data_IF_570880352368
#
_entry.id   IF_570880352368
#
_cell.length_a   1.000
_cell.length_b   1.000
_cell.length_c   1.000
_cell.angle_alpha   90.00
_cell.angle_beta   90.00
_cell.angle_gamma   90.00
#
_symmetry.space_group_name_H-M   'P 1'
#
loop_
_entity.id
_entity.type
_entity.pdbx_description
1 polymer ?
#
# COMPACT_ATOMS: atom_id res chain seq x y z
N UNK A 1 23.42 11.93 14.54
CA UNK A 1 22.45 11.44 14.26
C UNK A 1 21.48 11.77 13.16
N UNK A 2 21.93 12.54 12.64
CA UNK A 2 21.69 13.04 10.56
C UNK A 2 22.09 12.05 9.67
N UNK A 3 23.16 11.31 10.28
CA UNK A 3 23.68 10.10 9.15
C UNK A 3 22.81 9.18 8.33
N UNK A 4 21.81 8.82 9.20
CA UNK A 4 20.76 7.92 9.21
C UNK A 4 20.10 8.33 8.12
N UNK A 5 19.51 10.04 7.85
CA UNK A 5 18.63 10.66 7.09
C UNK A 5 19.17 10.81 5.73
N UNK A 6 20.30 10.42 5.53
CA UNK A 6 21.47 9.93 4.54
C UNK A 6 20.71 8.93 3.46
N UNK A 7 19.69 9.06 3.28
CA UNK A 7 18.79 7.29 2.50
C UNK A 7 19.90 7.54 1.34
N UNK A 8 20.28 6.08 0.79
CA UNK A 8 20.31 5.62 -0.30
C UNK A 8 19.25 6.03 -1.40
N UNK A 9 20.12 6.18 -2.89
CA UNK A 9 19.36 6.73 -3.70
C UNK A 9 17.95 5.62 -3.94
N UNK A 10 17.89 3.94 -3.85
CA UNK A 10 17.28 3.06 -3.97
C UNK A 10 15.72 3.58 -2.52
N UNK A 11 16.51 3.72 -1.50
CA UNK A 11 15.49 4.22 0.00
C UNK A 11 14.99 5.69 -0.88
N UNK A 12 15.48 6.54 -1.25
CA UNK A 12 14.85 7.40 -1.37
C UNK A 12 13.77 8.04 -2.61
N UNK A 13 13.57 6.89 -3.73
CA UNK A 13 13.00 6.14 -4.31
C UNK A 13 11.61 5.78 -4.00
N UNK A 14 12.60 4.80 -2.79
CA UNK A 14 10.97 3.95 -2.32
C UNK A 14 9.99 4.80 -1.38
N UNK A 15 10.89 5.82 -0.71
CA UNK A 15 9.75 6.65 0.08
C UNK A 15 9.42 8.05 -0.68
N UNK A 16 9.69 8.24 -2.26
CA UNK A 16 8.74 9.05 -2.64
C UNK A 16 7.66 8.44 -3.55
N UNK A 17 7.84 6.59 -4.09
CA UNK A 17 7.06 5.98 -4.81
C UNK A 17 6.06 5.87 -3.82
N UNK A 18 6.40 5.34 -2.58
CA UNK A 18 5.25 4.66 -1.37
C UNK A 18 4.70 6.30 -1.23
N UNK A 19 5.29 7.02 -1.05
CA UNK A 19 4.66 8.30 -0.19
C UNK A 19 3.63 9.14 -1.02
N UNK A 20 4.20 9.20 -2.64
CA UNK A 20 3.32 9.46 -3.77
C UNK A 20 2.07 8.45 -3.98
N UNK A 21 2.26 7.39 -3.50
CA UNK A 21 0.96 6.34 -4.11
C UNK A 21 0.02 6.82 -2.77
N UNK A 22 0.41 7.24 -1.14
CA UNK A 22 -0.64 7.32 -0.54
C UNK A 22 -1.31 8.29 -0.36
N UNK A 23 -0.43 9.63 -0.73
CA UNK A 23 -0.54 11.54 -1.16
C UNK A 23 -1.50 11.30 -2.40
N UNK A 24 -1.78 10.61 -3.29
CA UNK A 24 -2.28 10.49 -4.51
C UNK A 24 -4.01 9.43 -3.91
N UNK A 25 -3.63 8.26 -3.13
CA UNK A 25 -4.72 8.28 -3.04
C UNK A 25 -5.79 8.96 -1.60
N UNK A 26 -4.79 9.14 -1.19
CA UNK A 26 -5.54 10.48 0.07
C UNK A 26 -6.21 11.41 -0.49
N UNK A 27 -5.46 11.75 -1.83
CA UNK A 27 -6.02 12.92 -2.55
C UNK A 27 -7.51 12.70 -2.91
N UNK A 28 -7.38 11.18 -3.95
CA UNK A 28 -8.38 11.01 -4.59
C UNK A 28 -10.04 10.80 -3.33
N UNK A 29 -9.47 10.12 -2.36
CA UNK A 29 -10.20 10.17 -1.41
C UNK A 29 -11.22 11.53 -0.41
N UNK A 30 -10.08 12.35 -0.44
CA UNK A 30 -10.74 13.45 0.37
C UNK A 30 -10.58 14.83 -0.61
N UNK A 31 -10.09 15.19 -1.42
CA UNK A 31 -10.32 16.02 -2.26
C UNK A 31 -11.10 17.27 -2.17
N UNK A 32 -12.42 17.08 -1.83
CA UNK A 32 -13.42 18.48 -2.21
C UNK A 32 -13.12 18.74 -0.83
N UNK A 33 -12.14 18.49 0.05
CA UNK A 33 -12.71 18.66 1.68
C UNK A 33 -10.97 19.73 2.49
N UNK A 34 -9.81 19.60 1.47
CA UNK A 34 -8.98 20.41 1.29
C UNK A 34 -8.21 21.06 -0.01
N UNK A 35 -8.87 22.32 -0.23
CA UNK A 35 -8.92 23.43 -1.30
C UNK A 35 -7.56 23.68 -0.81
N UNK A 36 -6.15 23.58 -2.15
CA UNK A 36 -5.39 24.24 -1.53
C UNK A 36 -4.35 23.93 -0.83
N UNK A 37 -4.29 22.71 -0.49
CA UNK A 37 -2.84 22.23 -0.17
C UNK A 37 -2.31 20.77 -0.12
N UNK A 38 -1.76 20.68 -1.96
CA UNK A 38 -1.51 19.39 -2.09
C UNK A 38 -0.76 19.51 -2.13
N UNK A 39 0.68 20.46 -2.38
CA UNK A 39 1.91 20.16 -1.68
C UNK A 39 2.26 19.51 -0.28
N UNK A 40 0.88 19.97 0.69
CA UNK A 40 1.34 19.60 2.48
C UNK A 40 0.45 18.15 2.04
N UNK A 41 -0.32 17.48 1.11
CA UNK A 41 -0.29 16.30 1.04
C UNK A 41 0.51 15.51 0.17
N UNK A 42 1.31 15.94 -0.67
CA UNK A 42 2.50 14.77 -0.93
C UNK A 42 3.61 14.89 -0.15
N UNK A 43 4.10 16.02 0.12
CA UNK A 43 5.65 16.23 0.83
C UNK A 43 4.83 15.32 2.58
N UNK A 44 3.65 15.58 2.98
CA UNK A 44 3.98 15.03 4.43
C UNK A 44 3.85 13.44 4.39
N UNK A 45 3.12 12.41 3.68
CA UNK A 45 3.29 11.32 3.41
C UNK A 45 5.02 10.52 3.30
N UNK A 46 5.52 11.83 2.11
CA UNK A 46 6.80 10.84 2.04
C UNK A 46 7.99 11.48 2.91
N UNK A 47 7.83 12.14 3.68
CA UNK A 47 8.12 12.83 4.87
C UNK A 47 8.17 11.92 5.95
N UNK A 48 6.83 11.28 6.05
CA UNK A 48 6.82 9.85 7.27
C UNK A 48 7.28 8.96 6.46
N UNK A 49 7.22 8.22 5.55
CA UNK A 49 8.30 7.34 5.02
C UNK A 49 9.57 7.43 5.32
N UNK A 50 10.26 8.52 4.72
CA UNK A 50 11.70 8.99 5.23
C UNK A 50 12.21 8.71 6.92
N UNK A 51 11.06 9.64 7.45
CA UNK A 51 11.52 9.84 8.78
C UNK A 51 11.77 7.94 9.39
N UNK A 52 10.61 7.47 8.97
CA UNK A 52 9.86 6.09 9.21
C UNK A 52 11.35 5.24 9.06
N UNK A 53 11.74 5.41 7.49
CA UNK A 53 12.85 4.19 7.42
C UNK A 53 13.95 4.63 8.26
N UNK A 54 14.19 5.78 8.34
CA UNK A 54 15.51 6.65 8.97
C UNK A 54 15.11 6.02 10.89
N UNK A 55 14.93 6.08 11.40
CA UNK A 55 14.31 5.54 12.33
C UNK A 55 14.19 4.33 12.04
N UNK A 56 13.65 3.09 11.18
CA UNK A 56 13.81 1.87 11.70
C UNK A 56 15.09 1.54 11.58
N UNK A 57 15.43 2.29 10.15
CA UNK A 57 17.43 1.89 9.98
C UNK A 57 18.08 2.34 11.22
N UNK A 58 18.14 2.98 11.77
CA UNK A 58 18.82 3.13 13.12
C UNK A 58 18.69 2.29 14.18
N UNK A 59 17.06 2.11 14.37
CA UNK A 59 16.62 1.11 15.51
C UNK A 59 17.22 -0.59 15.05
N UNK A 60 17.45 -0.89 13.77
CA UNK A 60 18.04 -2.10 13.05
C UNK A 60 19.65 -1.76 13.93
N UNK A 61 20.40 -0.64 13.47
CA UNK A 61 22.11 -0.59 13.58
C UNK A 61 22.02 -0.70 15.14
N UNK A 62 21.41 -0.13 16.12
CA UNK A 62 21.30 -0.36 18.01
C UNK A 62 21.07 -2.00 17.93
N UNK A 63 20.18 -2.93 17.38
CA UNK A 63 19.37 -3.75 17.61
C UNK A 63 20.63 -5.02 17.14
N UNK A 64 21.90 -4.71 16.10
CA UNK A 64 22.91 -5.35 15.85
C UNK A 64 24.05 -5.34 16.51
N UNK A 65 24.37 -4.44 17.64
CA UNK A 65 25.40 -4.30 18.40
C UNK A 65 25.46 -4.84 20.02
N UNK A 66 24.27 -5.71 20.46
CA UNK A 66 24.51 -6.63 21.82
C UNK A 66 24.85 -7.64 21.07
N UNK A 67 25.69 -8.21 21.92
CA UNK A 67 26.31 -9.67 21.66
C UNK A 67 25.09 -11.04 22.80
N UNK A 68 24.47 -10.29 23.50
CA UNK A 68 23.21 -11.40 24.03
C UNK A 68 22.27 -10.59 24.22
N UNK A 69 21.08 -11.16 23.22
CA UNK A 69 19.64 -11.00 23.36
C UNK A 69 18.61 -11.75 22.89
N UNK A 70 17.54 -11.55 23.50
CA UNK A 70 16.49 -12.97 23.54
C UNK A 70 15.90 -13.30 22.44
N UNK A 71 15.78 -14.78 22.23
CA UNK A 71 15.33 -15.09 20.77
C UNK A 71 14.47 -14.39 21.12
N UNK A 72 13.68 -13.89 19.19
CA UNK A 72 12.68 -13.86 18.86
C UNK A 72 12.71 -14.94 17.87
N UNK A 73 10.76 -14.94 17.60
CA UNK A 73 10.05 -15.65 16.71
C UNK A 73 10.03 -15.24 15.75
N UNK A 74 10.18 -15.88 14.49
CA UNK A 74 9.91 -14.99 13.04
C UNK A 74 8.30 -15.79 12.51
N UNK A 75 7.65 -15.33 12.26
CA UNK A 75 6.65 -15.37 12.13
C UNK A 75 6.02 -15.10 10.54
N UNK A 76 5.39 -16.23 9.78
CA UNK A 76 5.27 -16.17 8.62
C UNK A 76 4.15 -16.63 8.48
N UNK A 77 3.29 -15.72 9.04
CA UNK A 77 1.98 -15.62 8.76
C UNK A 77 0.96 -15.92 10.21
N UNK A 78 0.25 -17.11 10.34
CA UNK A 78 0.22 -17.67 11.59
C UNK A 78 0.99 -18.21 11.98
N UNK A 79 1.98 -18.91 11.54
CA UNK A 79 3.21 -19.63 12.11
C UNK A 79 4.41 -19.16 12.00
N UNK A 80 4.65 -20.19 13.32
CA UNK A 80 6.08 -19.58 13.85
C UNK A 80 7.03 -20.29 12.85
N UNK A 81 8.40 -19.66 11.56
CA UNK A 81 8.71 -20.30 10.69
C UNK A 81 10.15 -20.14 11.38
N UNK A 82 10.96 -19.42 11.99
CA UNK A 82 12.32 -19.66 12.45
C UNK A 82 12.37 -19.03 13.93
N UNK A 83 13.25 -19.36 15.04
CA UNK A 83 13.78 -18.66 15.85
C UNK A 83 15.12 -18.37 16.23
N UNK A 84 15.75 -16.86 16.46
CA UNK A 84 16.73 -16.72 16.07
C UNK A 84 17.05 -15.51 17.03
N UNK A 85 18.67 -15.41 17.82
CA UNK A 85 18.48 -14.26 18.46
C UNK A 85 18.07 -12.91 18.04
N UNK A 86 17.70 -12.13 18.69
CA UNK A 86 17.16 -10.60 18.06
C UNK A 86 18.13 -9.93 17.67
N UNK A 87 19.55 -10.26 17.76
CA UNK A 87 21.04 -9.40 17.07
C UNK A 87 21.09 -9.82 16.25
N UNK A 88 21.18 -11.36 15.39
CA UNK A 88 21.51 -11.26 14.36
C UNK A 88 20.21 -11.46 13.11
N UNK A 89 18.99 -11.58 13.72
CA UNK A 89 17.93 -10.93 13.10
C UNK A 89 18.00 -9.62 12.34
N UNK A 90 18.50 -8.94 13.68
CA UNK A 90 18.41 -7.27 13.28
C UNK A 90 20.02 -7.75 12.04
N UNK A 91 21.04 -8.05 12.41
CA UNK A 91 22.02 -8.06 10.93
C UNK A 91 21.61 -8.74 9.92
N UNK A 92 21.10 -9.68 9.78
CA UNK A 92 19.87 -9.85 8.82
C UNK A 92 19.12 -8.83 8.12
N UNK A 93 18.62 -8.39 8.76
CA UNK A 93 17.65 -7.60 8.82
C UNK A 93 18.44 -5.81 8.32
N UNK A 94 19.51 -5.42 8.56
CA UNK A 94 20.19 -4.49 8.41
C UNK A 94 21.30 -4.98 6.88
N UNK A 95 21.84 -5.86 6.37
CA UNK A 95 21.98 -6.87 5.63
C UNK A 95 20.88 -6.78 4.13
N UNK A 96 19.37 -6.54 4.34
CA UNK A 96 18.43 -6.33 3.57
C UNK A 96 17.87 -5.11 3.51
N UNK A 97 18.21 -4.53 4.32
CA UNK A 97 18.02 -3.05 4.19
C UNK A 97 19.08 -2.14 3.42
N UNK A 98 20.07 -2.54 3.30
CA UNK A 98 21.40 -2.43 2.40
C UNK A 98 21.69 -2.85 0.84
N UNK A 99 19.79 -3.65 0.58
CA UNK A 99 20.19 -4.20 -0.47
C UNK A 99 19.52 -3.78 -1.43
N UNK A 100 19.54 -2.63 -2.10
CA UNK A 100 19.45 -2.01 -3.56
C UNK A 100 18.29 -3.13 -4.16
N UNK A 101 18.25 -4.26 -4.53
CA UNK A 101 17.65 -5.19 -5.32
C UNK A 101 16.10 -5.31 -4.49
N UNK A 102 16.27 -5.42 -3.04
CA UNK A 102 15.24 -5.45 -2.36
C UNK A 102 14.32 -4.82 -2.79
N UNK A 103 14.51 -3.39 -2.21
CA UNK A 103 13.78 -1.89 -3.04
C UNK A 103 13.66 -1.85 -4.27
N UNK A 104 13.97 -2.00 -5.47
CA UNK A 104 13.61 -2.21 -6.41
C UNK A 104 12.61 -3.41 -6.98
N UNK A 105 12.70 -4.91 -6.46
CA UNK A 105 11.99 -5.49 -6.13
C UNK A 105 10.49 -5.16 -5.84
N UNK A 106 10.41 -4.36 -4.65
CA UNK A 106 9.37 -4.05 -3.52
C UNK A 106 8.46 -2.72 -4.88
N UNK A 107 9.28 -1.62 -5.28
CA UNK A 107 8.54 -0.36 -5.91
C UNK A 107 7.77 -1.45 -7.61
N UNK A 108 8.76 -2.25 -8.04
CA UNK A 108 7.92 -3.11 -8.92
C UNK A 108 6.66 -3.53 -8.63
N UNK A 109 6.93 -4.37 -7.33
CA UNK A 109 5.50 -5.05 -7.40
C UNK A 109 4.70 -3.99 -7.16
N UNK A 110 4.91 -2.70 -6.58
CA UNK A 110 3.66 -1.87 -6.51
C UNK A 110 3.31 -1.03 -7.71
N UNK A 111 4.23 -1.34 -8.14
CA UNK A 111 3.81 -0.19 -9.52
C UNK A 111 2.63 -1.28 -10.45
N UNK A 112 3.54 -2.56 -10.43
CA UNK A 112 2.35 -3.53 -11.01
C UNK A 112 1.15 -3.97 -10.02
N UNK A 113 1.16 -3.82 -9.11
CA UNK A 113 -0.24 -3.78 -8.42
C UNK A 113 -1.37 -2.53 -8.76
N UNK A 114 -0.44 -1.33 -8.68
CA UNK A 114 -1.26 0.30 -8.72
C UNK A 114 -1.86 0.07 -10.65
N UNK A 115 -0.99 -0.31 -11.32
CA UNK A 115 -1.59 -0.85 -12.54
C UNK A 115 -2.73 -1.81 -12.94
N UNK A 116 -2.65 -2.51 -12.14
CA UNK A 116 -3.70 -3.93 -11.99
C UNK A 116 -4.74 -3.21 -11.75
N UNK A 117 -4.78 -2.74 -10.22
CA UNK A 117 -6.37 -1.70 -9.38
C UNK A 117 -6.66 -1.14 -10.62
N UNK A 118 -5.41 0.10 -10.81
CA UNK A 118 -6.33 1.04 -11.73
C UNK A 118 -6.93 0.29 -13.22
N UNK A 119 -5.96 -0.60 -14.43
CA UNK A 119 -6.89 -1.03 -15.15
C UNK A 119 -8.10 -1.60 -15.02
N UNK A 120 -7.97 -2.79 -13.67
CA UNK A 120 -9.48 -3.15 -13.64
C UNK A 120 -10.10 -2.35 -12.91
N UNK A 121 -10.10 -1.66 -12.08
CA UNK A 121 -10.80 -0.52 -11.74
C UNK A 121 -11.76 0.60 -12.90
N UNK A 122 -10.77 0.66 -13.93
CA UNK A 122 -11.81 1.25 -15.26
C UNK A 122 -12.43 0.02 -15.75
N UNK A 123 -12.03 -1.23 -15.83
CA UNK A 123 -12.90 -2.28 -16.41
C UNK A 123 -14.34 -2.50 -15.95
N UNK A 124 -13.97 -2.53 -14.54
CA UNK A 124 -14.96 -2.74 -14.04
C UNK A 124 -16.34 -1.54 -13.38
N UNK A 125 -15.53 0.05 -13.56
CA UNK A 125 -16.65 1.10 -13.41
C UNK A 125 -18.15 0.95 -13.68
N UNK A 126 -18.38 0.19 -15.24
CA UNK A 126 -19.72 -0.17 -15.52
C UNK A 126 -20.43 -0.68 -14.71
N UNK A 127 -19.92 -2.25 -14.70
CA UNK A 127 -20.37 -2.94 -13.13
C UNK A 127 -20.72 -1.98 -12.03
N UNK A 128 -20.13 -1.20 -11.34
CA UNK A 128 -20.67 -0.04 -10.06
C UNK A 128 -21.53 0.67 -10.60
N UNK A 129 -21.45 1.57 -11.90
CA UNK A 129 -22.59 2.59 -12.17
C UNK A 129 -23.88 1.63 -12.21
N UNK A 130 -23.81 0.32 -12.55
CA UNK A 130 -25.41 -0.68 -12.94
C UNK A 130 -26.03 -0.77 -11.65
N UNK A 131 -24.77 -1.63 -10.87
CA UNK A 131 -24.73 -1.88 -9.87
C UNK A 131 -25.73 -0.65 -8.62
N UNK A 132 -25.02 0.49 -8.96
CA UNK A 132 -25.78 2.09 -8.05
C UNK A 132 -26.75 2.31 -8.63
N UNK A 133 -27.20 1.97 -10.13
CA UNK A 133 -28.35 2.72 -10.43
C UNK A 133 -29.45 1.71 -10.03
N UNK A 134 -28.99 0.21 -10.15
CA UNK A 134 -29.97 -0.92 -9.69
C UNK A 134 -30.44 -0.67 -8.03
N UNK A 135 -29.69 -0.06 -7.35
CA UNK A 135 -29.94 0.60 -5.71
C UNK A 135 -30.95 1.69 -5.66
N UNK A 136 -30.75 2.41 -6.79
CA UNK A 136 -31.61 3.60 -6.49
C UNK A 136 -32.93 2.96 -7.26
N UNK A 137 -33.26 2.91 -7.82
CA UNK A 137 -33.92 2.08 -8.85
C UNK A 137 -35.16 1.43 -7.75
N UNK A 138 -34.68 0.28 -7.09
CA UNK A 138 -35.14 -0.58 -6.54
C UNK A 138 -35.30 -0.17 -4.56
N UNK A 139 -34.29 0.32 -4.23
CA UNK A 139 -33.99 0.65 -2.54
C UNK A 139 -34.39 2.06 -2.46
N UNK A 140 -34.32 2.87 -3.55
CA UNK A 140 -34.83 3.99 -2.90
C UNK A 140 -35.85 4.88 -4.63
N UNK A 141 -36.77 4.41 -4.61
CA UNK A 141 -37.09 5.28 -5.72
C UNK A 141 -37.54 6.48 -5.51
N UNK A 142 -37.97 7.20 -5.14
CA UNK A 142 -38.37 8.90 -4.55
C UNK A 142 -37.16 9.09 -4.43
N UNK A 143 -36.26 8.92 -4.19
CA UNK A 143 -34.56 9.53 -4.39
C UNK A 143 -34.03 9.58 -5.80
N UNK A 144 -34.55 8.04 -6.60
CA UNK A 144 -34.06 8.08 -7.65
C UNK A 144 -34.54 9.26 -8.69
N UNK A 145 -36.01 9.23 -8.90
CA UNK A 145 -36.43 9.82 -9.25
C UNK A 145 -36.26 11.50 -8.45
N UNK A 146 -36.17 12.15 -7.92
CA UNK A 146 -35.46 13.30 -7.38
C UNK A 146 -34.62 13.49 -8.27
N UNK A 147 -33.33 12.62 -7.86
CA UNK A 147 -32.15 12.67 -8.66
C UNK A 147 -32.16 13.14 -10.23
N UNK A 148 -33.05 12.07 -10.98
CA UNK A 148 -32.97 12.49 -12.00
C UNK A 148 -33.97 13.93 -13.00
N UNK A 149 -34.79 14.08 -11.80
CA UNK A 149 -35.47 15.46 -11.93
C UNK A 149 -34.49 16.17 -12.12
N UNK A 150 -33.69 16.71 -11.03
CA UNK A 150 -32.52 17.40 -10.61
C UNK A 150 -31.57 17.60 -11.49
N UNK A 151 -31.18 16.41 -12.24
CA UNK A 151 -30.40 16.34 -13.55
C UNK A 151 -30.76 16.97 -14.30
N UNK A 152 -32.08 17.05 -15.07
CA UNK A 152 -32.39 17.49 -15.69
C UNK A 152 -32.61 18.84 -16.13
N UNK A 153 -32.85 19.25 -14.75
CA UNK A 153 -33.05 20.55 -14.54
C UNK A 153 -31.50 21.52 -14.40
N UNK A 154 -30.79 21.12 -14.33
CA UNK A 154 -29.15 21.44 -14.02
C UNK A 154 -28.43 22.57 -15.32
N UNK A 155 -28.02 23.51 -15.10
CA UNK A 155 -27.47 23.89 -16.51
C UNK A 155 -26.20 23.12 -16.75
N UNK A 156 -25.69 23.23 -18.23
CA UNK A 156 -24.53 22.74 -19.19
C UNK A 156 -23.37 22.18 -18.07
N UNK A 157 -23.09 23.54 -17.24
CA UNK A 157 -21.77 23.75 -16.37
C UNK A 157 -21.99 22.87 -15.17
N UNK A 158 -22.84 23.26 -14.40
CA UNK A 158 -23.01 22.09 -13.07
C UNK A 158 -23.35 20.93 -13.75
N UNK A 159 -23.92 20.43 -15.14
CA UNK A 159 -23.90 18.89 -15.30
C UNK A 159 -22.44 18.53 -15.08
N UNK A 160 -21.79 19.32 -16.01
CA UNK A 160 -20.24 18.81 -16.67
C UNK A 160 -19.56 18.05 -15.04
N UNK A 161 -19.56 19.09 -13.98
CA UNK A 161 -19.28 19.27 -12.43
C UNK A 161 -19.61 18.04 -12.01
N UNK A 162 -20.90 17.77 -11.46
CA UNK A 162 -21.69 16.86 -11.10
C UNK A 162 -21.05 15.38 -11.84
N UNK A 163 -20.83 15.43 -13.02
CA UNK A 163 -20.67 13.96 -13.85
C UNK A 163 -19.40 13.81 -13.61
N UNK A 164 -18.36 14.35 -13.84
CA UNK A 164 -16.78 14.48 -13.45
C UNK A 164 -16.69 13.92 -11.66
N UNK A 165 -17.31 14.34 -11.28
CA UNK A 165 -17.55 14.45 -9.57
C UNK A 165 -18.51 12.49 -9.30
N UNK A 166 -19.41 12.05 -10.07
CA UNK A 166 -19.60 10.86 -9.85
C UNK A 166 -18.56 9.72 -10.43
N UNK A 167 -18.18 10.12 -11.55
CA UNK A 167 -17.08 9.34 -12.36
C UNK A 167 -15.95 9.40 -11.22
N UNK A 168 -15.62 9.88 -11.01
CA UNK A 168 -14.32 9.97 -9.95
C UNK A 168 -14.34 8.68 -9.13
N UNK A 169 -15.76 9.38 -7.90
CA UNK A 169 -16.40 8.05 -7.18
C UNK A 169 -16.65 6.39 -7.74
N UNK A 170 -17.00 6.55 -8.71
CA UNK A 170 -17.26 5.68 -9.17
C UNK A 170 -15.91 4.34 -9.67
N UNK A 171 -14.88 5.16 -10.09
CA UNK A 171 -13.55 4.56 -10.47
C UNK A 171 -12.94 4.46 -8.86
N UNK A 172 -13.04 5.36 -8.43
CA UNK A 172 -12.45 4.84 -6.69
C UNK A 172 -13.27 4.02 -6.61
N UNK A 173 -14.52 3.69 -5.74
CA UNK A 173 -14.87 2.43 -5.41
C UNK A 173 -15.03 0.86 -6.19
N UNK A 174 -14.40 1.75 -7.41
CA UNK A 174 -13.99 -0.06 -8.46
C UNK A 174 -12.72 -0.59 -8.14
N UNK A 175 -12.02 0.52 -8.38
CA UNK A 175 -10.34 0.55 -7.74
C UNK A 175 -10.11 -0.10 -6.27
N UNK A 176 -10.95 0.24 -4.73
CA UNK A 176 -11.52 0.21 -3.90
C UNK A 176 -11.60 -1.82 -4.14
N UNK A 177 -12.37 -1.79 -4.46
CA UNK A 177 -13.13 -2.76 -4.90
C UNK A 177 -12.25 -4.30 -5.43
N UNK A 178 -11.61 -3.85 -5.93
CA UNK A 178 -10.97 -4.46 -6.73
C UNK A 178 -9.73 -5.00 -5.79
N UNK A 179 -9.02 -4.10 -5.17
CA UNK A 179 -7.74 -3.74 -4.55
C UNK A 179 -8.76 -4.65 -2.70
N UNK A 180 -9.62 -4.59 -2.44
CA UNK A 180 -10.04 -5.45 -1.62
C UNK A 180 -10.55 -7.45 -2.18
N UNK A 181 -10.90 -7.49 -3.62
CA UNK A 181 -10.96 -8.35 -4.22
C UNK A 181 -9.72 -9.14 -3.94
N UNK A 182 -7.92 -8.45 -4.26
CA UNK A 182 -6.93 -9.16 -4.83
C UNK A 182 -6.46 -9.49 -3.36
N UNK A 183 -6.76 -8.62 -2.47
CA UNK A 183 -6.51 -8.84 -1.11
C UNK A 183 -6.50 -9.78 -0.33
N UNK A 184 -7.96 -10.26 -0.46
CA UNK A 184 -8.94 -11.64 -0.04
C UNK A 184 -8.49 -12.79 -0.57
N UNK A 185 -8.17 -12.20 -2.06
CA UNK A 185 -7.66 -13.92 -2.71
C UNK A 185 -6.04 -14.08 -2.62
N UNK A 186 -5.51 -12.96 -2.09
CA UNK A 186 -3.94 -13.05 -1.62
C UNK A 186 -2.84 -12.55 -2.95
N UNK A 187 -3.56 -12.27 -3.69
CA UNK A 187 -2.93 -11.13 -4.65
C UNK A 187 -2.82 -9.81 -4.04
N UNK A 188 -2.46 -9.41 -2.60
CA UNK A 188 -1.88 -8.12 -2.36
C UNK A 188 -0.70 -7.48 -2.43
N UNK A 189 -0.19 -7.43 -1.79
CA UNK A 189 1.42 -6.34 -2.50
C UNK A 189 2.12 -7.49 -2.06
N UNK A 190 3.26 -7.85 -2.31
CA UNK A 190 4.09 -9.14 -2.35
C UNK A 190 4.84 -8.39 -1.36
N UNK A 191 5.63 -8.73 -0.23
CA UNK A 191 7.01 -8.44 0.94
C UNK A 191 7.84 -8.74 0.43
N UNK A 192 8.59 -8.12 -0.33
CA UNK A 192 9.93 -8.64 -1.12
C UNK A 192 11.16 -8.70 0.31
N UNK A 193 11.26 -7.60 1.53
CA UNK A 193 11.91 -7.75 2.60
C UNK A 193 11.60 -9.42 3.35
N UNK A 194 10.57 -9.42 3.70
CA UNK A 194 9.94 -10.29 4.22
C UNK A 194 10.43 -12.03 3.37
N UNK A 195 10.77 -12.04 1.91
CA UNK A 195 10.91 -13.07 1.80
C UNK A 195 12.67 -12.85 0.82
N UNK A 196 12.89 -11.98 1.57
CA UNK A 196 14.66 -11.88 1.27
C UNK A 196 15.43 -11.77 2.90
N UNK A 197 14.38 -11.82 3.94
CA UNK A 197 14.41 -12.15 5.01
C UNK A 197 14.28 -14.08 5.48
N UNK A 198 13.40 -14.41 4.87
CA UNK A 198 13.08 -16.43 4.99
C UNK A 198 14.40 -16.64 4.18
N UNK A 199 14.46 -16.00 2.98
CA UNK A 199 15.50 -17.05 2.32
C UNK A 199 17.03 -16.78 2.78
N UNK A 200 17.26 -15.58 3.66
CA UNK A 200 19.12 -15.61 4.39
C UNK A 200 18.73 -16.19 5.56
N UNK A 201 17.34 -16.65 6.25
CA UNK A 201 17.24 -17.27 7.33
C UNK A 201 18.43 -18.53 7.28
N UNK A 202 19.36 -18.66 8.50
CA UNK A 202 20.35 -20.27 8.61
C UNK A 202 19.41 -21.05 8.68
N UNK A 203 19.83 -22.50 8.76
CA UNK A 203 19.58 -23.53 8.34
C UNK A 203 19.15 -24.12 9.75
N UNK A 204 20.03 -23.85 10.71
CA UNK A 204 19.48 -24.22 12.20
C UNK A 204 18.84 -23.76 13.03
N UNK A 205 18.13 -22.11 12.11
CA UNK A 205 17.33 -21.51 13.01
C UNK A 205 15.71 -21.82 12.55
N UNK A 206 15.76 -22.53 11.55
CA UNK A 206 14.26 -22.85 10.89
C UNK A 206 13.64 -24.08 12.05
N UNK A 207 12.73 -23.49 12.62
CA UNK A 207 11.80 -24.46 13.75
C UNK A 207 10.97 -25.74 13.23
N UNK A 208 10.41 -24.96 11.65
CA UNK A 208 9.82 -25.73 10.76
C UNK A 208 10.98 -26.37 9.85
N UNK A 209 11.05 -27.54 9.63
CA UNK A 209 12.02 -28.52 8.75
C UNK A 209 11.43 -28.21 7.61
N UNK A 210 11.65 -27.57 6.45
CA UNK A 210 10.87 -27.46 5.38
C UNK A 210 10.69 -28.77 5.11
N UNK A 211 9.39 -28.62 4.96
CA UNK A 211 8.31 -30.41 5.49
C UNK A 211 9.04 -30.93 3.52
N UNK A 212 10.29 -31.75 3.11
CA UNK A 212 9.89 -32.33 1.93
C UNK A 212 8.81 -32.29 0.73
N UNK A 213 9.38 -31.71 -0.15
CA UNK A 213 8.26 -32.43 -1.19
C UNK A 213 7.49 -33.43 -1.55
N UNK A 214 6.39 -33.49 -1.10
CA UNK A 214 5.60 -33.95 -1.95
C UNK A 214 3.94 -33.53 -2.74
#
# INVERSE_FOLDING_TARGET
MFSYFMLRTEQQLFCYLYGGALALSLQLLFSPSFPGNGFILVSLPVALFWAGLALYTRHIDQMRKPDVSPLVSIRDGIQVVAMLPRHEKARLEWKILQDDEVYRRQMHALLNLMQRVISRGFLYAPAVILAGAGVLVWGVPQDGVRLVTALRNMSPGELMHQTGFILRYVLMISSISVLIADIVSGQGLPNAFRRALLDRLPADAWCIRRGTER
#
